data_IF_975442419813
#
_entry.id   IF_975442419813
#
_cell.length_a   1.000
_cell.length_b   1.000
_cell.length_c   1.000
_cell.angle_alpha   90.00
_cell.angle_beta   90.00
_cell.angle_gamma   90.00
#
_symmetry.space_group_name_H-M   'P 1'
#
loop_
_entity.id
_entity.type
_entity.pdbx_description
1 polymer ?
#
# COMPACT_ATOMS: atom_id res chain seq x y z
N UNK A 1 -18.84 -16.90 2.77
CA UNK A 1 -17.53 -17.44 3.39
C UNK A 1 -16.64 -15.71 3.93
N UNK A 2 -17.02 -15.02 4.48
CA UNK A 2 -16.25 -14.04 4.82
C UNK A 2 -14.68 -13.92 4.90
N UNK A 3 -13.84 -14.07 4.14
CA UNK A 3 -12.30 -13.50 4.27
C UNK A 3 -12.35 -12.15 5.41
N UNK A 4 -12.33 -12.72 6.30
CA UNK A 4 -11.63 -11.80 7.45
C UNK A 4 -10.33 -11.47 6.90
N UNK A 5 -10.33 -10.13 5.99
CA UNK A 5 -8.70 -10.04 5.31
C UNK A 5 -7.87 -9.71 6.78
N UNK A 6 -6.68 -11.03 6.85
CA UNK A 6 -5.72 -10.76 8.51
C UNK A 6 -5.46 -9.26 8.50
N UNK A 7 -5.13 -8.68 9.39
CA UNK A 7 -4.51 -7.04 9.56
C UNK A 7 -3.05 -7.83 10.21
N UNK A 8 -2.24 -7.15 9.73
CA UNK A 8 -0.60 -7.74 10.51
C UNK A 8 0.09 -6.54 10.66
N UNK A 9 0.30 -6.27 12.02
CA UNK A 9 0.65 -5.27 12.60
C UNK A 9 2.24 -5.53 13.03
N UNK A 10 3.02 -4.56 13.41
CA UNK A 10 4.24 -4.41 13.62
C UNK A 10 4.75 -3.14 14.17
N UNK A 11 6.01 -2.88 15.17
CA UNK A 11 6.47 -1.82 15.50
C UNK A 11 7.78 -1.30 15.67
N UNK A 12 8.59 -0.46 15.65
CA UNK A 12 9.69 0.18 15.78
C UNK A 12 9.52 1.28 17.01
N UNK A 13 10.06 0.81 18.25
CA UNK A 13 9.54 1.73 19.40
C UNK A 13 7.97 2.29 19.30
N UNK A 14 7.73 3.56 18.99
CA UNK A 14 6.16 3.95 18.76
C UNK A 14 5.77 4.41 17.55
N UNK A 15 6.38 3.96 16.39
CA UNK A 15 5.97 3.83 15.22
C UNK A 15 5.64 2.64 15.04
N UNK A 16 4.11 2.57 14.78
CA UNK A 16 3.11 1.45 14.34
C UNK A 16 3.01 1.54 12.44
N UNK A 17 3.16 0.30 11.71
CA UNK A 17 2.65 -0.23 11.08
C UNK A 17 1.94 -1.12 10.62
N UNK A 18 0.80 -0.63 10.68
CA UNK A 18 -0.58 -1.84 9.93
C UNK A 18 -0.67 -2.11 8.57
N UNK A 19 -0.49 -3.52 8.03
CA UNK A 19 -0.96 -4.03 6.49
C UNK A 19 -2.08 -4.71 6.69
N UNK A 20 -3.10 -4.89 5.68
CA UNK A 20 -4.37 -5.48 5.37
C UNK A 20 -4.10 -6.04 4.02
N UNK A 21 -4.05 -7.03 3.14
CA UNK A 21 -3.85 -7.61 1.61
C UNK A 21 -5.37 -7.74 1.48
N UNK A 22 -5.53 -7.21 0.56
CA UNK A 22 -6.95 -6.98 0.00
C UNK A 22 -6.91 -7.78 -1.26
N UNK A 23 -8.26 -8.32 -1.14
CA UNK A 23 -8.72 -9.54 -2.28
C UNK A 23 -9.30 -8.35 -3.68
N UNK A 24 -9.08 -9.06 -4.65
CA UNK A 24 -9.13 -8.85 -6.05
C UNK A 24 -11.09 -8.28 -5.69
N UNK A 25 -11.05 -8.59 -5.50
CA UNK A 25 -13.00 -8.76 -5.37
C UNK A 25 -13.02 -7.35 -4.60
N UNK A 26 -12.64 -7.25 -3.37
CA UNK A 26 -12.61 -6.13 -2.65
C UNK A 26 -12.14 -4.26 -3.42
N UNK A 27 -10.90 -4.77 -3.86
CA UNK A 27 -10.34 -3.81 -5.04
C UNK A 27 -11.26 -3.16 -5.49
N UNK A 28 -11.66 -4.53 -6.49
CA UNK A 28 -12.44 -3.83 -7.44
C UNK A 28 -14.06 -3.31 -7.05
N UNK A 29 -14.64 -4.03 -6.12
CA UNK A 29 -15.71 -3.35 -5.89
C UNK A 29 -15.34 -1.61 -5.10
N UNK A 30 -14.67 -1.43 -4.58
CA UNK A 30 -13.81 -0.15 -4.24
C UNK A 30 -13.93 0.83 -5.41
N UNK A 31 -13.05 0.33 -6.50
CA UNK A 31 -13.22 1.41 -7.67
C UNK A 31 -14.06 1.63 -8.50
N UNK A 32 -14.72 -0.03 -9.08
CA UNK A 32 -15.91 0.27 -9.31
C UNK A 32 -17.36 1.41 -8.88
N UNK A 33 -17.42 1.75 -7.59
CA UNK A 33 -17.94 2.20 -6.98
C UNK A 33 -17.49 4.16 -7.15
N UNK A 34 -16.14 4.05 -7.80
CA UNK A 34 -15.86 5.28 -7.79
C UNK A 34 -15.48 5.50 -9.54
N UNK A 35 -16.29 4.80 -10.41
CA UNK A 35 -16.63 5.49 -11.89
C UNK A 35 -15.46 4.14 -12.45
N UNK A 36 -14.76 3.70 -11.98
CA UNK A 36 -13.70 2.47 -12.94
C UNK A 36 -14.56 1.54 -13.49
N UNK A 37 -14.77 0.88 -14.80
CA UNK A 37 -15.56 -0.19 -14.95
C UNK A 37 -14.47 -1.73 -14.46
N UNK A 38 -15.13 -2.33 -14.32
CA UNK A 38 -14.37 -4.26 -13.93
C UNK A 38 -13.49 -4.30 -14.73
N UNK A 39 -13.58 -4.34 -16.15
CA UNK A 39 -12.37 -4.34 -17.27
C UNK A 39 -11.20 -3.39 -17.02
N UNK A 40 -10.96 -2.19 -16.53
CA UNK A 40 -10.39 -1.33 -16.20
C UNK A 40 -9.56 -1.06 -14.94
N UNK A 41 -10.00 -1.50 -14.08
CA UNK A 41 -9.27 -1.85 -12.83
C UNK A 41 -8.96 -3.09 -12.77
N UNK A 42 -9.09 -4.04 -13.62
CA UNK A 42 -8.91 -5.63 -13.66
C UNK A 42 -6.93 -5.68 -13.22
N UNK A 43 -6.59 -4.83 -13.74
CA UNK A 43 -4.79 -5.03 -13.75
C UNK A 43 -4.72 -5.09 -12.17
N UNK A 44 -4.94 -3.34 -11.88
CA UNK A 44 -4.75 -3.55 -10.41
C UNK A 44 -5.32 -4.14 -9.34
N UNK A 45 -6.53 -4.52 -9.43
CA UNK A 45 -7.14 -5.79 -8.39
C UNK A 45 -6.41 -6.80 -8.83
N UNK A 46 -5.80 -7.50 -10.17
CA UNK A 46 -4.72 -8.79 -9.82
C UNK A 46 -3.82 -8.35 -9.20
N UNK A 47 -3.11 -7.14 -9.13
CA UNK A 47 -1.90 -7.07 -8.60
C UNK A 47 -1.89 -7.38 -7.00
N UNK A 48 -1.07 -7.57 -6.18
CA UNK A 48 -0.89 -7.56 -4.65
C UNK A 48 -1.14 -6.57 -4.01
N UNK A 49 -2.27 -6.40 -3.68
CA UNK A 49 -2.47 -4.65 -3.13
C UNK A 49 -2.55 -4.99 -1.27
N UNK A 50 -1.90 -3.96 -0.76
CA UNK A 50 -2.01 -3.87 0.22
C UNK A 50 -2.69 -2.31 1.21
N UNK A 51 -3.29 -3.17 1.75
CA UNK A 51 -3.70 -1.20 2.22
C UNK A 51 -2.70 -1.13 4.34
N UNK A 52 -2.57 0.21 3.87
CA UNK A 52 -1.55 0.56 4.83
C UNK A 52 -2.56 1.58 5.79
N UNK A 53 -1.86 1.20 7.13
CA UNK A 53 -2.10 2.25 8.36
C UNK A 53 -0.72 2.89 8.38
N UNK A 54 0.38 4.03 8.95
CA UNK A 54 1.40 4.00 9.17
C UNK A 54 0.86 5.24 10.41
N UNK A 55 1.55 4.88 11.19
CA UNK A 55 1.82 6.26 12.67
C UNK A 55 3.08 6.64 13.25
N UNK A 56 2.82 7.52 13.27
CA UNK A 56 4.44 8.37 14.47
C UNK A 56 4.03 8.44 15.68
N UNK A 57 3.70 7.66 16.81
CA UNK A 57 3.80 7.58 18.06
C UNK A 57 4.91 8.30 18.90
N UNK A 58 5.81 8.39 17.71
CA UNK A 58 7.19 8.91 18.52
C UNK A 58 7.01 10.53 18.78
N UNK A 59 8.02 11.23 19.59
CA UNK A 59 8.33 12.89 19.29
C UNK A 59 9.11 13.04 18.55
N UNK A 60 9.29 12.37 17.45
CA UNK A 60 10.78 13.09 16.14
C UNK A 60 9.85 12.58 15.23
N UNK A 61 9.69 13.93 14.40
CA UNK A 61 9.53 13.55 12.98
C UNK A 61 10.72 12.67 12.60
N UNK A 62 9.95 12.17 11.13
CA UNK A 62 10.02 10.73 10.21
C UNK A 62 9.77 10.95 9.16
N UNK A 63 10.62 10.40 8.01
CA UNK A 63 10.35 10.43 6.67
C UNK A 63 10.20 8.96 6.02
N UNK A 64 9.40 8.31 5.26
CA UNK A 64 9.66 8.01 4.58
C UNK A 64 9.48 7.92 2.99
N UNK A 65 9.83 6.81 2.17
CA UNK A 65 10.03 6.32 1.22
C UNK A 65 9.33 5.12 0.34
N UNK A 66 8.17 5.35 -0.16
CA UNK A 66 7.61 3.67 -0.15
C UNK A 66 8.82 2.57 -1.49
N UNK A 67 9.25 3.53 -2.22
CA UNK A 67 10.44 3.10 -2.85
C UNK A 67 11.33 2.21 -2.21
N UNK A 68 11.76 2.75 -0.63
CA UNK A 68 12.47 1.27 0.32
C UNK A 68 11.77 0.62 1.09
N UNK A 69 10.86 0.25 -0.18
CA UNK A 69 9.73 -0.42 0.91
C UNK A 69 10.22 -1.91 -0.09
N UNK A 70 10.07 -3.17 0.49
CA UNK A 70 9.72 -4.39 -0.38
C UNK A 70 9.63 -5.34 0.83
N UNK A 71 9.48 -6.56 -0.30
CA UNK A 71 9.54 -7.82 0.64
C UNK A 71 10.44 -8.40 0.71
N UNK A 72 10.58 -9.29 1.45
CA UNK A 72 12.00 -9.90 1.86
C UNK A 72 12.69 -10.81 0.57
N UNK A 73 12.33 -10.68 -0.57
CA UNK A 73 12.45 -11.56 -1.63
C UNK A 73 12.67 -9.93 -2.89
N UNK A 74 12.79 -9.03 -2.44
CA UNK A 74 12.85 -7.76 -3.05
C UNK A 74 11.86 -6.93 -4.35
N UNK A 75 10.80 -7.70 -3.69
CA UNK A 75 9.73 -6.91 -4.47
C UNK A 75 9.18 -5.95 -4.12
N UNK A 76 9.56 -4.71 -4.61
CA UNK A 76 8.78 -3.70 -4.41
C UNK A 76 7.28 -3.08 -4.68
N UNK A 77 7.18 -1.55 -4.80
CA UNK A 77 6.34 -1.41 -5.06
C UNK A 77 5.66 -0.76 -6.36
N UNK A 78 4.44 -0.72 -6.97
CA UNK A 78 4.33 -0.09 -8.53
C UNK A 78 4.19 1.41 -7.73
N UNK A 79 4.99 2.76 -8.44
CA UNK A 79 4.94 3.75 -8.17
C UNK A 79 3.03 4.28 -8.73
N UNK A 80 2.57 5.32 -8.02
CA UNK A 80 1.25 5.80 -8.38
C UNK A 80 1.76 6.11 -9.42
N UNK A 81 2.41 7.05 -10.12
CA UNK A 81 2.58 8.04 -11.71
C UNK A 81 2.32 6.48 -12.78
N UNK A 82 2.76 5.47 -12.37
CA UNK A 82 2.63 4.24 -13.54
C UNK A 82 1.67 4.10 -13.53
N UNK A 83 0.70 3.96 -12.95
CA UNK A 83 -1.14 3.38 -12.18
C UNK A 83 -1.55 4.60 -12.89
N UNK A 84 -1.45 5.63 -13.01
CA UNK A 84 -1.83 7.22 -13.68
C UNK A 84 -1.85 7.48 -15.23
N UNK A 85 -0.62 7.28 -15.48
CA UNK A 85 -0.23 7.38 -16.66
C UNK A 85 -0.62 6.20 -17.69
N UNK A 86 -1.19 4.82 -16.99
CA UNK A 86 -1.82 3.94 -17.90
C UNK A 86 -3.14 4.20 -17.59
N UNK A 87 -3.32 4.79 -16.81
CA UNK A 87 -5.46 4.53 -16.98
C UNK A 87 -5.50 6.24 -17.47
N UNK A 88 -4.39 7.42 -18.00
CA UNK A 88 -4.27 8.29 -18.84
C UNK A 88 -4.55 7.90 -19.98
N UNK A 89 -3.61 6.96 -20.10
CA UNK A 89 -3.67 6.06 -22.13
C UNK A 89 -5.00 5.47 -22.04
N UNK A 90 -5.55 4.93 -21.20
CA UNK A 90 -6.67 3.62 -21.34
C UNK A 90 -7.68 4.94 -21.66
N UNK A 91 -8.12 6.12 -21.16
CA UNK A 91 -8.77 7.54 -21.28
C UNK A 91 -9.92 6.95 -20.17
N UNK A 92 -9.35 6.55 -18.73
CA UNK A 92 -10.21 6.31 -17.88
C UNK A 92 -10.83 7.99 -17.41
N UNK A 93 -12.33 8.47 -17.25
CA UNK A 93 -12.15 9.22 -16.19
C UNK A 93 -11.55 10.20 -15.67
N UNK A 94 -11.37 11.73 -15.41
CA UNK A 94 -10.52 12.39 -14.65
C UNK A 94 -10.75 11.77 -13.10
N UNK A 95 -12.28 11.96 -13.34
CA UNK A 95 -13.23 11.62 -11.54
C UNK A 95 -12.38 10.11 -11.03
N UNK A 96 -12.92 9.04 -12.06
CA UNK A 96 -11.93 8.00 -11.13
C UNK A 96 -10.64 7.68 -11.08
N UNK A 97 -9.94 8.37 -11.99
CA UNK A 97 -8.37 8.56 -11.65
C UNK A 97 -8.11 9.66 -10.58
N UNK A 98 -8.92 10.68 -10.28
CA UNK A 98 -8.73 11.24 -9.28
C UNK A 98 -9.02 10.30 -7.81
N UNK A 99 -10.01 9.76 -7.93
CA UNK A 99 -10.11 8.76 -6.67
C UNK A 99 -9.48 7.81 -6.34
N UNK A 100 -8.65 7.11 -7.60
CA UNK A 100 -7.70 6.06 -7.23
C UNK A 100 -6.69 6.55 -6.34
N UNK A 101 -6.26 8.10 -7.36
CA UNK A 101 -5.13 9.02 -6.03
C UNK A 101 -4.95 9.05 -4.73
N UNK A 102 -6.52 9.56 -4.57
CA UNK A 102 -6.72 10.01 -3.33
C UNK A 102 -6.52 8.25 -2.24
N UNK A 103 -6.83 7.23 -2.86
CA UNK A 103 -6.79 6.22 -2.31
C UNK A 103 -5.62 5.55 -2.09
N UNK A 104 -4.58 6.10 -3.09
CA UNK A 104 -3.19 5.57 -2.57
C UNK A 104 -2.54 5.88 -1.44
N UNK A 105 -1.52 4.95 -0.90
CA UNK A 105 -0.36 5.27 0.11
C UNK A 105 0.21 6.41 -0.56
N UNK A 106 0.94 7.27 -0.05
CA UNK A 106 1.61 8.25 -0.86
C UNK A 106 3.09 7.68 -1.25
N UNK A 107 4.03 8.28 -1.74
CA UNK A 107 5.42 7.60 -2.56
C UNK A 107 6.32 8.37 -1.69
N UNK A 108 6.06 9.17 -0.90
CA UNK A 108 6.79 9.47 0.13
C UNK A 108 5.99 10.71 0.98
N UNK A 109 6.39 10.77 2.24
CA UNK A 109 5.61 11.96 3.51
C UNK A 109 6.56 12.14 4.53
N UNK A 110 6.71 13.09 5.11
CA UNK A 110 7.48 13.81 6.08
C UNK A 110 5.99 13.68 7.25
N UNK A 111 6.57 13.18 8.69
CA UNK A 111 5.13 12.75 9.31
C UNK A 111 5.84 13.47 11.22
N UNK A 112 4.82 14.37 11.04
CA UNK A 112 5.29 14.69 12.62
C UNK A 112 4.54 13.77 13.63
N UNK A 113 5.08 14.39 15.17
CA UNK A 113 4.61 13.33 16.23
C UNK A 113 3.36 13.56 15.99
N UNK A 114 2.50 12.67 16.28
CA UNK A 114 1.50 11.78 16.36
C UNK A 114 0.24 12.47 14.52
N UNK A 115 1.17 12.46 13.79
CA UNK A 115 0.61 11.85 12.60
C UNK A 115 0.62 10.45 12.18
N UNK A 116 -0.63 10.35 10.86
CA UNK A 116 -0.93 9.05 11.15
C UNK A 116 -1.19 9.34 9.14
N UNK A 117 -0.72 8.12 8.03
CA UNK A 117 -1.60 7.93 7.05
C UNK A 117 -1.78 6.61 6.77
N UNK A 118 -2.86 6.27 5.93
CA UNK A 118 -3.57 5.27 5.25
C UNK A 118 -3.62 5.01 3.80
N UNK A 119 -3.54 4.28 3.28
CA UNK A 119 -3.41 4.11 1.51
C UNK A 119 -3.73 2.83 1.24
N UNK A 120 -3.43 2.69 -0.18
CA UNK A 120 -3.33 1.44 -0.52
C UNK A 120 -1.69 1.61 -1.54
N UNK A 121 -1.19 0.61 -1.73
CA UNK A 121 -0.38 0.09 -2.70
C UNK A 121 -0.42 -1.44 -2.83
N UNK A 122 0.15 -1.43 -4.25
CA UNK A 122 0.16 -2.57 -5.46
C UNK A 122 1.64 -3.14 -5.27
N UNK A 123 2.30 -3.92 -4.88
CA UNK A 123 3.62 -4.57 -5.12
C UNK A 123 3.36 -4.51 -6.91
N UNK A 124 4.80 -4.67 -7.48
CA UNK A 124 5.15 -4.63 -8.73
C UNK A 124 4.60 -5.79 -9.11
N UNK A 125 4.84 -7.00 -8.56
CA UNK A 125 4.72 -8.64 -8.77
C UNK A 125 4.10 -9.13 -7.45
N UNK A 126 3.38 -10.06 -8.09
CA UNK A 126 2.17 -11.33 -7.28
C UNK A 126 3.28 -12.12 -6.17
N UNK A 127 3.82 -12.19 -4.79
CA UNK A 127 4.71 -12.95 -4.58
C UNK A 127 3.88 -14.63 -4.38
N UNK A 128 4.99 -15.68 -4.51
CA UNK A 128 4.12 -16.82 -4.62
C UNK A 128 3.72 -17.50 -3.71
N UNK A 129 3.67 -16.58 -2.73
CA UNK A 129 3.28 -17.64 -0.95
C UNK A 129 2.94 -16.48 -0.04
N UNK A 130 3.20 -16.95 1.15
CA UNK A 130 3.91 -16.04 2.33
C UNK A 130 5.09 -15.53 2.41
N UNK A 131 5.37 -13.73 2.86
CA UNK A 131 6.21 -12.86 2.42
C UNK A 131 6.05 -12.42 3.87
N UNK A 132 7.01 -11.87 4.19
CA UNK A 132 7.81 -10.51 4.89
C UNK A 132 7.68 -9.53 4.29
N UNK A 133 7.02 -8.09 4.86
CA UNK A 133 7.25 -6.85 3.85
C UNK A 133 8.47 -5.87 5.19
N UNK A 134 9.51 -5.46 4.29
CA UNK A 134 10.36 -4.54 5.25
C UNK A 134 9.93 -3.26 4.63
N UNK A 135 9.28 -2.58 5.74
CA UNK A 135 9.19 -1.33 5.27
C UNK A 135 10.70 -0.59 6.57
N UNK A 136 10.49 0.60 5.66
CA UNK A 136 11.76 1.63 6.64
C UNK A 136 11.54 3.34 6.27
N UNK A 137 12.22 3.71 7.05
CA UNK A 137 11.80 5.11 7.58
C UNK A 137 13.32 5.57 8.40
N UNK A 138 13.18 7.02 8.18
CA UNK A 138 14.24 7.72 8.58
C UNK A 138 13.38 8.27 9.62
N UNK A 139 14.61 8.50 10.60
CA UNK A 139 14.23 9.98 11.76
C UNK A 139 16.16 10.77 11.80
N UNK A 140 15.77 11.08 13.01
CA UNK A 140 17.48 11.69 13.63
C UNK A 140 18.58 11.15 14.10
N UNK A 141 17.81 9.82 13.93
CA UNK A 141 19.03 8.52 14.64
C UNK A 141 19.33 7.59 13.30
N UNK A 142 18.43 7.71 12.23
CA UNK A 142 19.22 7.02 10.95
C UNK A 142 17.86 6.45 10.73
N UNK A 143 18.14 5.10 9.80
CA UNK A 143 17.50 4.71 9.29
C UNK A 143 16.78 3.56 10.06
N UNK A 144 15.47 2.74 10.08
CA UNK A 144 15.01 1.87 10.85
C UNK A 144 13.59 1.67 9.97
N UNK A 145 14.02 0.01 10.63
CA UNK A 145 12.89 -1.25 9.65
C UNK A 145 11.90 -1.43 10.46
N UNK A 146 10.33 -1.74 10.02
CA UNK A 146 9.31 -2.30 10.46
C UNK A 146 9.37 -3.75 9.46
N UNK A 147 9.27 -4.90 10.21
CA UNK A 147 9.19 -5.89 9.48
C UNK A 147 8.00 -6.75 9.76
N UNK A 148 6.67 -6.82 8.84
CA UNK A 148 5.38 -7.29 8.86
C UNK A 148 5.80 -8.83 8.20
N UNK A 149 5.42 -9.88 9.01
CA UNK A 149 5.15 -11.03 8.94
C UNK A 149 4.62 -12.55 9.67
N UNK A 150 4.01 -13.13 8.96
CA UNK A 150 3.82 -13.30 7.57
C UNK A 150 2.40 -12.18 6.95
N UNK A 151 2.81 -12.08 5.81
CA UNK A 151 1.59 -11.10 4.60
C UNK A 151 1.36 -12.49 3.70
N UNK A 152 0.55 -12.38 3.04
CA UNK A 152 0.21 -13.14 2.06
C UNK A 152 -1.37 -12.68 0.98
N UNK A 153 -1.01 -12.53 -0.23
CA UNK A 153 -2.08 -11.93 -0.88
C UNK A 153 -3.23 -13.07 -1.39
N UNK A 154 -4.55 -12.58 -1.33
CA UNK A 154 -5.20 -13.25 -1.53
C UNK A 154 -5.74 -14.16 -2.77
N UNK A 155 -6.21 -15.18 -2.23
CA UNK A 155 -6.52 -15.89 -3.93
C UNK A 155 -7.72 -16.01 -4.08
N UNK A 156 -8.58 -14.66 -4.93
CA UNK A 156 -10.05 -15.10 -4.99
C UNK A 156 -9.89 -14.66 -6.79
#
# INVERSE_FOLDING_TARGET
>A
MSLLALVTTASQAQVTLSATPLSGEQVSAFYIARGFSATDIASYAQACVLSFEFRNADRTTLRFRLAEWQTGDGIGFQPLADWDATWDRQGIPLAARTAFRWAQFPAEQEFEAGDWIMGMAALTRRPSGKFSLIARYHDAKGQHEIILDPLSCPHD
#
